data_IF_665416967336
#
_entry.id   IF_665416967336
#
_cell.length_a   1.000
_cell.length_b   1.000
_cell.length_c   1.000
_cell.angle_alpha   90.00
_cell.angle_beta   90.00
_cell.angle_gamma   90.00
#
_symmetry.space_group_name_H-M   'P 1'
#
loop_
_entity.id
_entity.type
_entity.pdbx_description
1 polymer ?
#
# COMPACT_ATOMS: atom_id res chain seq x y z
N UNK A 1 13.02 -11.20 -3.45
CA UNK A 1 11.67 -10.17 -3.33
C UNK A 1 12.13 -8.66 -3.61
N UNK A 2 11.50 -7.78 -4.27
CA UNK A 2 11.74 -7.03 -4.61
C UNK A 2 12.18 -5.70 -3.55
N UNK A 3 13.59 -4.79 -3.70
CA UNK A 3 14.15 -4.38 -2.61
C UNK A 3 13.11 -3.20 -1.83
N UNK A 4 12.61 -2.63 -3.18
CA UNK A 4 11.06 -1.82 -2.94
C UNK A 4 10.38 -2.34 -1.89
N UNK A 5 9.48 -3.72 -2.15
CA UNK A 5 8.35 -4.77 -1.25
C UNK A 5 9.25 -4.74 0.10
N UNK A 6 10.66 -5.34 0.26
CA UNK A 6 10.96 -5.54 1.62
C UNK A 6 10.98 -4.35 2.38
N UNK A 7 11.60 -3.42 1.65
CA UNK A 7 11.36 -2.06 2.28
C UNK A 7 9.86 -1.39 2.67
N UNK A 8 9.10 -1.22 1.86
CA UNK A 8 7.37 -1.46 2.59
C UNK A 8 6.92 -2.10 3.59
N UNK A 9 7.16 -3.07 3.52
CA UNK A 9 6.79 -3.76 4.37
C UNK A 9 6.96 -3.39 6.37
N UNK A 10 9.03 -3.32 5.77
CA UNK A 10 9.86 -2.70 6.38
C UNK A 10 9.19 -1.48 7.48
N UNK A 11 8.15 -0.63 6.10
CA UNK A 11 8.01 0.59 6.56
C UNK A 11 6.78 0.36 7.37
N UNK A 12 5.60 -0.12 6.94
CA UNK A 12 4.61 -0.69 7.50
C UNK A 12 4.38 -1.27 9.04
N UNK A 13 5.63 -2.31 9.31
CA UNK A 13 5.88 -2.61 10.72
C UNK A 13 6.56 -1.65 11.72
N UNK A 14 7.06 -0.54 11.38
CA UNK A 14 7.71 0.84 12.14
C UNK A 14 6.54 1.57 12.60
N UNK A 15 5.34 1.71 10.97
CA UNK A 15 4.15 2.66 11.16
C UNK A 15 3.26 1.74 11.98
N UNK A 16 2.72 0.67 12.07
CA UNK A 16 2.39 -0.69 13.19
C UNK A 16 2.67 -0.65 14.80
N UNK A 17 3.96 -0.59 14.63
CA UNK A 17 4.74 -0.81 15.93
C UNK A 17 4.51 0.64 16.89
N UNK A 18 4.79 2.29 15.97
CA UNK A 18 4.51 3.43 16.56
C UNK A 18 2.87 3.29 16.88
N UNK A 19 1.76 3.07 16.08
CA UNK A 19 0.53 3.00 16.69
C UNK A 19 -0.19 2.49 17.43
N UNK A 20 0.90 1.22 17.63
CA UNK A 20 -0.02 0.23 19.02
C UNK A 20 1.03 0.85 20.10
N UNK A 21 2.02 1.68 20.13
CA UNK A 21 2.56 1.98 21.49
C UNK A 21 2.19 3.95 21.44
N UNK A 22 1.48 3.84 20.60
CA UNK A 22 1.85 5.74 20.64
C UNK A 22 2.75 6.49 20.80
N UNK A 23 3.64 6.07 19.93
CA UNK A 23 5.28 6.80 20.07
C UNK A 23 5.25 8.37 19.66
N UNK A 24 4.74 8.45 18.55
CA UNK A 24 4.12 9.66 17.49
C UNK A 24 2.92 9.88 17.05
N UNK A 25 2.58 10.80 17.70
CA UNK A 25 0.93 11.14 16.71
C UNK A 25 1.72 12.04 15.06
N UNK A 26 2.77 12.50 14.97
CA UNK A 26 3.23 13.00 14.09
C UNK A 26 3.60 11.61 12.74
N UNK A 27 3.99 10.74 12.88
CA UNK A 27 3.81 9.47 12.32
C UNK A 27 2.72 8.55 12.09
N UNK A 28 1.99 8.76 13.02
CA UNK A 28 0.58 8.39 12.76
C UNK A 28 0.11 8.98 12.07
N UNK A 29 0.20 10.59 11.53
CA UNK A 29 -0.51 10.83 10.76
C UNK A 29 0.36 10.83 9.64
N UNK A 30 1.71 10.64 9.45
CA UNK A 30 2.04 10.12 8.06
C UNK A 30 1.95 8.51 7.79
N UNK A 31 1.46 7.71 8.61
CA UNK A 31 0.64 6.41 8.17
C UNK A 31 -0.86 6.49 7.42
N UNK A 32 -1.28 7.22 7.92
CA UNK A 32 -2.44 7.87 7.55
C UNK A 32 -2.83 8.54 6.02
N UNK A 33 -1.42 9.33 5.86
CA UNK A 33 -1.61 9.69 4.96
C UNK A 33 -1.07 8.92 3.63
N UNK A 34 -0.29 7.77 4.22
CA UNK A 34 0.17 7.19 3.29
C UNK A 34 -1.06 5.72 2.39
N UNK A 35 -1.44 5.59 3.71
CA UNK A 35 -2.71 4.41 3.45
C UNK A 35 -3.81 5.61 2.38
N UNK A 36 -4.15 6.74 2.48
CA UNK A 36 -4.89 7.47 1.67
C UNK A 36 -4.26 7.66 0.12
N UNK A 37 -2.99 8.01 -0.39
CA UNK A 37 -2.77 7.67 -0.83
C UNK A 37 -2.57 6.48 -1.56
N UNK A 38 -2.51 5.47 -0.97
CA UNK A 38 -2.93 4.11 -1.51
C UNK A 38 -4.36 3.63 -2.04
N UNK A 39 -4.96 4.47 -1.57
CA UNK A 39 -6.53 4.13 -1.76
C UNK A 39 -6.53 4.85 -2.97
N UNK A 40 -6.46 6.31 -3.18
CA UNK A 40 -6.26 7.14 -4.68
C UNK A 40 -5.17 6.21 -5.61
N UNK A 41 -4.55 5.45 -5.01
CA UNK A 41 -3.69 5.13 -6.53
C UNK A 41 -4.89 3.67 -6.43
N UNK A 42 -5.16 2.97 -5.95
CA UNK A 42 -6.91 1.87 -6.14
C UNK A 42 -7.57 2.29 -7.14
N UNK A 43 -7.52 3.77 -6.85
CA UNK A 43 -8.88 4.04 -7.72
C UNK A 43 -8.86 4.25 -9.01
N UNK A 44 -7.10 5.58 -9.15
CA UNK A 44 -6.73 5.67 -10.35
C UNK A 44 -6.57 4.61 -11.10
N UNK A 45 -5.89 3.49 -10.42
CA UNK A 45 -5.22 2.62 -11.66
C UNK A 45 -6.61 1.16 -11.42
N UNK A 46 -7.65 1.30 -10.83
CA UNK A 46 -8.82 0.65 -10.58
C UNK A 46 -9.10 -0.39 -11.90
N UNK A 47 -9.07 0.06 -12.99
CA UNK A 47 -9.17 -0.37 -14.63
C UNK A 47 -8.38 -1.41 -14.66
N UNK A 48 -6.85 -0.95 -14.12
CA UNK A 48 -5.86 -2.28 -14.48
C UNK A 48 -5.89 -3.48 -13.61
N UNK A 49 -6.25 -2.74 -12.51
CA UNK A 49 -6.23 -4.07 -10.98
C UNK A 49 -7.83 -4.98 -11.64
N UNK A 50 -8.63 -4.38 -12.02
CA UNK A 50 -10.06 -4.77 -12.51
C UNK A 50 -9.60 -6.03 -13.15
N UNK A 51 -8.60 -5.57 -15.12
CA UNK A 51 -8.09 -6.74 -15.62
C UNK A 51 -6.93 -7.37 -15.58
N UNK A 52 -6.35 -7.53 -14.23
CA UNK A 52 -5.88 -8.36 -13.95
C UNK A 52 -6.52 -10.08 -13.68
N UNK A 53 -5.62 -11.13 -13.54
CA UNK A 53 -6.36 -11.94 -13.50
C UNK A 53 -6.40 -12.27 -12.16
N UNK A 54 -5.58 -11.51 -11.01
CA UNK A 54 -6.24 -11.64 -9.31
C UNK A 54 -7.10 -11.30 -9.20
N UNK A 55 -8.14 -11.37 -8.27
CA UNK A 55 -9.52 -11.03 -7.50
C UNK A 55 -9.07 -9.68 -7.12
N UNK A 56 -10.31 -8.85 -7.32
CA UNK A 56 -10.10 -7.19 -6.95
C UNK A 56 -10.49 -6.94 -5.27
N UNK A 57 -10.46 -7.73 -4.68
CA UNK A 57 -10.00 -7.93 -3.22
C UNK A 57 -8.68 -7.99 -2.90
N UNK A 58 -7.71 -9.10 -3.32
CA UNK A 58 -6.50 -9.45 -3.61
C UNK A 58 -5.32 -7.61 -4.35
N UNK A 59 -6.57 -7.55 -5.38
CA UNK A 59 -5.61 -6.20 -5.76
C UNK A 59 -5.96 -5.11 -4.82
N UNK A 60 -6.88 -4.76 -4.54
CA UNK A 60 -7.06 -4.02 -3.51
C UNK A 60 -6.01 -3.84 -2.03
N UNK A 61 -6.24 -5.20 -1.48
CA UNK A 61 -4.82 -5.24 -0.36
C UNK A 61 -3.12 -4.95 -0.42
N UNK A 62 -2.82 -5.79 -1.69
CA UNK A 62 -2.03 -5.60 -2.48
C UNK A 62 -1.44 -4.09 -3.28
N UNK A 63 -2.66 -3.41 -3.18
CA UNK A 63 -2.39 -1.57 -3.64
C UNK A 63 -2.50 -1.12 -1.96
N UNK A 64 -2.73 -0.97 -1.36
CA UNK A 64 -2.70 -1.10 0.25
C UNK A 64 -1.85 -1.29 0.98
N UNK A 65 -0.65 -2.33 0.68
CA UNK A 65 0.26 -2.79 1.45
C UNK A 65 1.68 -2.22 0.13
N UNK A 66 1.57 -2.12 -0.83
CA UNK A 66 2.31 -1.82 -2.35
C UNK A 66 2.55 -0.90 -2.97
N UNK A 67 1.12 -0.63 -2.86
CA UNK A 67 0.55 1.17 -3.17
C UNK A 67 0.98 0.59 -4.86
N UNK A 68 1.85 1.58 -5.90
CA UNK A 68 2.38 1.61 -7.11
C UNK A 68 3.26 0.57 -7.14
N UNK A 69 4.15 -0.38 -6.21
CA UNK A 69 4.97 -1.48 -6.64
C UNK A 69 3.77 -2.84 -7.14
N UNK A 70 2.87 -2.89 -6.71
CA UNK A 70 2.12 -4.00 -6.87
C UNK A 70 1.34 -3.61 -8.52
N UNK A 71 0.36 -2.26 -8.73
CA UNK A 71 0.25 -1.89 -9.91
C UNK A 71 1.09 -2.05 -11.58
N UNK A 72 2.86 -1.25 -10.76
CA UNK A 72 3.48 -1.41 -12.20
C UNK A 72 3.57 -2.46 -13.00
N UNK A 73 3.82 -3.89 -12.58
CA UNK A 73 3.91 -4.91 -13.16
C UNK A 73 2.89 -5.53 -13.57
N UNK A 74 1.41 -4.86 -13.52
CA UNK A 74 0.31 -4.93 -14.03
C UNK A 74 0.32 -4.54 -15.56
N UNK A 75 -0.18 -5.55 -16.13
CA UNK A 75 -0.32 -5.19 -18.38
C UNK A 75 -1.08 -4.02 -18.29
N UNK A 76 -0.52 -3.24 -18.64
CA UNK A 76 -1.78 -2.04 -19.20
C UNK A 76 -2.94 -2.48 -19.81
#
# INVERSE_FOLDING_TARGET
MDKGKVFTIGLWAILGVNYLFDFSSWVNYFAVLLLAIHLIEYVVFFKRIKDSEDNLFYGFLMTLIFGVLYIQPLKK
#
